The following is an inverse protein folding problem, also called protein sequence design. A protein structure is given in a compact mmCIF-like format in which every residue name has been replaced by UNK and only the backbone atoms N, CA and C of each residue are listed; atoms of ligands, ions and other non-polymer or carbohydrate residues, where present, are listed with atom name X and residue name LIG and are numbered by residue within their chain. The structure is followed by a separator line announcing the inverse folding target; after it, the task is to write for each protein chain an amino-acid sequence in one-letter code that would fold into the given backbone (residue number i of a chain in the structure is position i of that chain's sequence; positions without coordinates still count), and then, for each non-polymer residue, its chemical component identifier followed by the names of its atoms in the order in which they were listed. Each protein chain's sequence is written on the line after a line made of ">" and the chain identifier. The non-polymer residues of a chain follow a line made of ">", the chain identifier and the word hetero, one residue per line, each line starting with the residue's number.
data_IF_677324963976
#
_entry.id   IF_677324963976
#
_cell.length_a   1.000
_cell.length_b   1.000
_cell.length_c   1.000
_cell.angle_alpha   90.00
_cell.angle_beta   90.00
_cell.angle_gamma   90.00
#
_symmetry.space_group_name_H-M   'P 1'
#
loop_
_entity.id
_entity.type
_entity.pdbx_description
1 polymer ?
#
# COMPACT_ATOMS: atom_id res chain seq x y z
N UNK A 1 -9.71 39.44 -57.59
CA UNK A 1 -10.47 38.95 -55.95
C UNK A 1 -10.66 37.78 -55.27
N UNK A 2 -10.23 36.22 -56.79
CA UNK A 2 -10.47 35.25 -55.92
C UNK A 2 -8.95 34.52 -55.47
N UNK A 3 -7.64 35.32 -55.69
CA UNK A 3 -6.29 35.45 -54.67
C UNK A 3 -6.56 35.10 -53.16
N UNK A 4 -7.10 36.75 -52.53
CA UNK A 4 -7.33 36.94 -51.55
C UNK A 4 -8.08 35.93 -50.27
N UNK A 5 -9.10 35.64 -51.03
CA UNK A 5 -9.99 34.76 -50.32
C UNK A 5 -9.26 33.26 -50.27
N UNK A 6 -8.50 32.76 -51.46
CA UNK A 6 -7.51 31.71 -51.14
C UNK A 6 -6.95 32.14 -49.84
N UNK A 7 -6.16 32.81 -49.78
CA UNK A 7 -5.37 33.61 -48.74
C UNK A 7 -5.92 33.67 -47.51
N UNK A 8 -7.17 34.13 -47.33
CA UNK A 8 -8.18 34.00 -46.27
C UNK A 8 -8.57 32.47 -45.46
N UNK A 9 -8.78 31.79 -46.40
CA UNK A 9 -8.71 30.15 -46.07
C UNK A 9 -7.98 29.81 -45.72
N UNK A 10 -6.74 29.75 -46.90
CA UNK A 10 -5.11 29.43 -45.97
C UNK A 10 -5.09 29.72 -44.41
N UNK A 11 -5.05 31.14 -44.13
CA UNK A 11 -4.77 31.49 -42.68
C UNK A 11 -5.45 31.09 -41.90
N UNK A 12 -6.89 31.29 -41.99
CA UNK A 12 -7.76 30.33 -41.12
C UNK A 12 -7.48 28.98 -40.58
N UNK A 13 -7.31 28.18 -42.13
CA UNK A 13 -6.90 26.45 -41.37
C UNK A 13 -5.87 26.58 -40.70
N UNK A 14 -4.90 27.58 -41.30
CA UNK A 14 -3.53 26.90 -40.18
C UNK A 14 -3.85 27.42 -38.44
N UNK A 15 -4.72 28.87 -38.53
CA UNK A 15 -4.74 28.84 -37.20
C UNK A 15 -5.70 28.34 -36.51
N UNK A 16 -6.98 27.42 -37.50
CA UNK A 16 -7.90 26.34 -36.76
C UNK A 16 -6.73 25.32 -36.54
N UNK A 17 -6.23 24.87 -37.14
CA UNK A 17 -5.21 23.03 -37.06
C UNK A 17 -4.56 23.57 -35.77
N UNK A 18 -4.05 24.82 -35.53
CA UNK A 18 -2.69 25.03 -34.20
C UNK A 18 -3.70 24.91 -33.06
N UNK A 19 -4.88 25.87 -33.24
CA UNK A 19 -6.01 26.11 -32.09
C UNK A 19 -6.47 24.49 -31.58
N UNK A 20 -6.55 23.43 -32.63
CA UNK A 20 -6.82 21.73 -32.26
C UNK A 20 -5.96 21.24 -31.77
N UNK A 21 -4.60 21.48 -32.40
CA UNK A 21 -3.41 20.62 -31.68
C UNK A 21 -3.14 21.48 -30.45
N UNK A 22 -3.46 22.87 -30.26
CA UNK A 22 -3.07 22.96 -28.29
C UNK A 22 -4.52 22.19 -27.89
N UNK A 23 -5.57 21.97 -28.22
CA UNK A 23 -6.50 21.55 -27.69
C UNK A 23 -6.81 20.09 -27.16
N UNK A 24 -5.93 19.78 -28.15
CA UNK A 24 -5.69 18.00 -28.18
C UNK A 24 -4.07 17.64 -26.91
N UNK A 25 -3.38 18.96 -27.10
CA UNK A 25 -2.48 18.89 -26.17
C UNK A 25 -2.90 19.05 -24.54
N UNK A 26 -3.74 19.66 -24.53
CA UNK A 26 -4.22 20.17 -23.20
C UNK A 26 -5.20 19.21 -23.09
N UNK A 27 -5.83 18.17 -23.78
CA UNK A 27 -6.36 17.22 -23.25
C UNK A 27 -5.60 15.87 -22.90
N UNK A 28 -4.62 15.59 -23.63
CA UNK A 28 -3.52 14.46 -23.34
C UNK A 28 -3.07 15.22 -22.15
N UNK A 29 -2.26 15.83 -22.15
CA UNK A 29 -1.48 16.25 -20.77
C UNK A 29 -2.88 16.65 -19.37
N UNK A 30 -3.77 16.56 -19.11
CA UNK A 30 -4.90 16.54 -18.44
C UNK A 30 -5.50 14.73 -18.16
N UNK A 31 -5.36 14.11 -19.12
CA UNK A 31 -5.74 12.68 -18.68
C UNK A 31 -4.23 12.39 -18.48
N UNK A 32 -3.08 12.57 -18.25
CA UNK A 32 -1.61 12.37 -17.62
C UNK A 32 -1.95 12.27 -17.00
N UNK A 33 -2.33 13.96 -16.29
CA UNK A 33 -2.35 14.34 -15.14
C UNK A 33 -3.25 13.45 -14.16
N UNK A 34 -3.88 13.70 -14.54
CA UNK A 34 -5.28 12.83 -13.84
C UNK A 34 -5.40 11.26 -13.57
N UNK A 35 -4.44 10.68 -14.29
CA UNK A 35 -3.85 9.63 -13.94
C UNK A 35 -2.67 9.21 -12.97
N UNK A 36 -1.62 10.10 -13.24
CA UNK A 36 -0.64 10.30 -12.10
C UNK A 36 -1.22 10.60 -10.90
N UNK A 37 -2.37 11.60 -11.02
CA UNK A 37 -3.00 11.99 -9.62
C UNK A 37 -3.47 10.84 -8.56
N UNK A 38 -4.31 9.92 -9.50
CA UNK A 38 -5.30 8.78 -9.12
C UNK A 38 -4.38 8.11 -8.33
N UNK A 39 -3.20 7.73 -9.44
CA UNK A 39 -2.47 6.90 -8.61
C UNK A 39 -1.99 6.96 -7.38
N UNK A 40 -1.34 8.14 -7.42
CA UNK A 40 -0.32 8.69 -6.24
C UNK A 40 -1.28 9.22 -4.69
N UNK A 41 -2.35 9.48 -5.46
CA UNK A 41 -4.18 9.47 -4.20
C UNK A 41 -3.96 7.59 -3.78
N UNK A 42 -4.49 6.94 -4.05
CA UNK A 42 -4.43 5.49 -4.26
C UNK A 42 -3.53 4.73 -3.51
N UNK A 43 -1.94 5.37 -4.19
CA UNK A 43 -1.12 4.55 -2.97
C UNK A 43 -0.77 5.27 -1.51
N UNK A 44 -1.25 6.35 -1.12
CA UNK A 44 -1.21 7.27 -0.52
C UNK A 44 -2.59 6.81 1.01
N UNK A 45 -3.92 6.31 0.17
CA UNK A 45 -5.08 5.46 1.14
C UNK A 45 -3.92 4.16 1.10
N UNK A 46 -3.47 3.47 0.47
CA UNK A 46 -3.54 1.79 0.50
C UNK A 46 -2.10 2.08 1.87
N UNK A 47 -1.03 3.12 1.91
CA UNK A 47 -0.32 3.39 2.88
C UNK A 47 -0.71 3.36 4.19
N UNK A 48 -1.90 4.61 4.47
CA UNK A 48 -2.72 4.49 5.34
C UNK A 48 -3.20 3.78 6.06
N UNK A 49 -3.61 2.73 5.15
CA UNK A 49 -4.45 1.37 5.08
C UNK A 49 -3.59 0.50 5.97
N UNK A 50 -2.24 0.29 5.78
CA UNK A 50 -1.30 -0.55 5.90
C UNK A 50 -0.49 0.12 7.54
N UNK A 51 -0.47 1.35 7.52
CA UNK A 51 0.05 1.47 8.69
C UNK A 51 -1.06 1.22 9.85
N UNK A 52 -2.42 1.73 9.76
CA UNK A 52 -3.68 1.14 10.38
C UNK A 52 -3.41 -0.37 11.09
N UNK A 53 -3.32 -0.82 10.35
CA UNK A 53 -3.06 -2.29 10.51
C UNK A 53 -2.35 -2.92 11.36
N UNK A 54 -0.79 -2.19 10.79
CA UNK A 54 0.25 -2.76 11.58
C UNK A 54 0.57 -2.42 13.07
N UNK A 55 0.12 -0.54 13.11
CA UNK A 55 -0.59 -0.51 13.89
C UNK A 55 -1.39 -0.84 15.13
N UNK A 56 -2.58 -1.17 14.99
CA UNK A 56 -3.06 -2.00 15.31
C UNK A 56 -3.39 -3.40 16.17
N UNK A 57 -2.44 -4.09 15.12
CA UNK A 57 -1.69 -5.59 15.50
C UNK A 57 -0.69 -5.51 16.62
N UNK A 58 0.30 -4.29 16.57
CA UNK A 58 1.50 -4.27 17.15
C UNK A 58 1.01 -3.66 18.57
N UNK A 59 0.16 -2.75 18.49
CA UNK A 59 -1.06 -2.44 19.84
C UNK A 59 -1.16 -3.67 20.67
N UNK A 60 -1.90 -4.45 19.85
CA UNK A 60 -2.72 -5.82 20.28
C UNK A 60 -1.43 -6.93 20.81
N UNK A 61 -0.26 -7.07 21.03
CA UNK A 61 0.43 -7.78 21.02
C UNK A 61 0.68 -8.05 22.78
N UNK A 62 -0.10 -9.71 22.57
CA UNK A 62 -0.20 -10.29 24.08
C UNK A 62 -1.46 -9.98 24.28
N UNK A 63 -1.97 -9.08 23.82
CA UNK A 63 -4.10 -8.67 24.19
C UNK A 63 -4.80 -10.64 24.11
N UNK A 64 -5.42 -10.80 24.76
CA UNK A 64 -6.29 -11.47 24.91
C UNK A 64 -7.97 -11.31 25.59
N UNK A 65 -8.65 -11.32 25.21
CA UNK A 65 -9.81 -10.96 25.46
C UNK A 65 -10.01 -12.39 27.10
N UNK A 66 -9.77 -13.58 26.82
CA UNK A 66 -9.75 -14.34 28.41
C UNK A 66 -8.35 -14.17 28.09
N UNK A 67 -8.32 -13.42 29.48
CA UNK A 67 -6.93 -13.04 30.20
C UNK A 67 -6.17 -14.41 30.56
N UNK A 68 -6.47 -15.68 30.52
CA UNK A 68 -6.03 -16.69 31.06
C UNK A 68 -5.57 -17.61 30.36
N UNK A 69 -5.15 -17.02 28.93
CA UNK A 69 -4.83 -17.70 27.89
C UNK A 69 -3.38 -17.77 27.66
N UNK A 70 -3.35 -16.31 27.97
CA UNK A 70 -1.73 -15.36 28.01
C UNK A 70 -1.29 -14.52 28.87
N UNK A 71 -0.56 -16.09 29.98
CA UNK A 71 -0.16 -15.37 31.02
C UNK A 71 0.89 -15.13 31.12
N UNK A 72 1.65 -14.15 31.93
CA UNK A 72 2.91 -13.82 32.56
C UNK A 72 3.68 -15.72 32.72
N UNK A 73 4.70 -16.29 32.42
CA UNK A 73 6.00 -15.31 31.15
C UNK A 73 5.47 -16.08 30.12
N UNK A 74 4.04 -16.30 29.63
CA UNK A 74 3.91 -17.36 28.18
C UNK A 74 4.29 -15.55 27.25
N UNK A 75 5.57 -16.30 26.10
CA UNK A 75 6.21 -15.53 25.69
C UNK A 75 5.57 -14.59 23.93
N UNK A 76 4.04 -13.91 24.55
CA UNK A 76 3.25 -13.56 24.28
C UNK A 76 3.78 -12.60 22.45
N UNK A 77 5.16 -12.50 22.39
CA UNK A 77 6.47 -12.53 21.39
C UNK A 77 6.64 -14.02 21.18
N UNK A 78 6.60 -14.89 19.95
CA UNK A 78 6.91 -16.11 19.75
C UNK A 78 8.45 -16.00 18.93
N UNK A 79 8.47 -15.02 18.28
CA UNK A 79 9.78 -14.85 17.74
C UNK A 79 10.12 -13.23 17.12
N UNK A 80 11.44 -12.78 17.63
CA UNK A 80 11.69 -11.65 17.21
C UNK A 80 12.98 -11.37 16.52
N UNK A 81 12.71 -11.24 14.97
CA UNK A 81 13.39 -11.33 14.43
C UNK A 81 14.28 -9.80 13.62
N UNK A 82 14.98 -9.12 13.01
CA UNK A 82 15.35 -7.41 12.38
C UNK A 82 14.76 -7.37 11.47
N UNK A 83 14.14 -8.27 11.00
CA UNK A 83 13.05 -7.71 9.29
C UNK A 83 11.64 -8.51 9.64
N UNK A 84 11.51 -9.77 11.05
CA UNK A 84 10.66 -10.39 10.73
C UNK A 84 10.00 -10.21 12.12
N UNK A 85 8.83 -10.88 12.47
CA UNK A 85 8.05 -10.94 13.84
C UNK A 85 6.68 -11.78 14.35
N UNK A 86 7.22 -12.76 14.70
CA UNK A 86 5.96 -13.41 15.24
C UNK A 86 4.80 -13.17 16.76
N UNK A 87 4.04 -13.44 16.85
CA UNK A 87 3.20 -12.86 17.92
C UNK A 87 2.04 -13.77 18.38
N UNK A 88 1.92 -13.76 19.53
CA UNK A 88 -0.13 -14.04 19.79
C UNK A 88 -0.78 -12.72 20.31
N UNK A 89 -2.13 -12.68 19.71
CA UNK A 89 -2.97 -11.53 20.08
C UNK A 89 -4.93 -12.52 19.88
N UNK A 90 -5.51 -11.15 19.99
CA UNK A 90 -6.68 -11.97 19.46
C UNK A 90 -7.35 -11.41 18.45
N UNK A 91 -7.93 -11.66 17.50
CA UNK A 91 -7.82 -11.00 16.02
C UNK A 91 -9.79 -10.77 16.21
N UNK A 92 -10.99 -9.65 16.53
CA UNK A 92 -11.78 -9.77 16.51
C UNK A 92 -12.24 -10.77 15.38
N UNK A 93 -13.35 -11.12 15.35
CA UNK A 93 -14.40 -12.00 14.73
C UNK A 93 -15.20 -11.25 14.03
N UNK A 94 -16.08 -10.14 14.63
CA UNK A 94 -17.09 -9.01 14.09
C UNK A 94 -15.68 -7.40 14.53
N UNK A 95 -16.98 -6.61 13.45
CA UNK A 95 -16.52 -5.18 13.70
C UNK A 95 -16.45 -4.44 14.80
N UNK A 96 -17.45 -5.38 16.21
CA UNK A 96 -18.05 -4.74 17.36
C UNK A 96 -17.11 -5.13 18.43
N UNK A 97 -16.04 -5.53 17.63
CA UNK A 97 -15.74 -6.57 19.27
C UNK A 97 -14.21 -5.87 19.36
N UNK A 98 -13.42 -6.30 20.38
CA UNK A 98 -12.01 -6.10 20.81
C UNK A 98 -11.48 -7.20 20.55
N UNK A 99 -11.80 -8.39 20.94
CA UNK A 99 -11.35 -9.69 20.50
C UNK A 99 -12.43 -10.50 20.91
N UNK A 100 -12.39 -12.02 20.25
CA UNK A 100 -13.20 -13.01 20.23
C UNK A 100 -13.30 -14.14 21.48
N UNK A 101 -11.70 -13.93 22.12
CA UNK A 101 -11.56 -14.58 22.89
C UNK A 101 -10.52 -15.87 22.35
N UNK A 102 -10.12 -15.89 21.34
CA UNK A 102 -8.76 -17.05 20.63
C UNK A 102 -7.70 -16.38 20.79
N UNK A 103 -6.89 -17.19 21.11
CA UNK A 103 -5.44 -16.84 20.74
C UNK A 103 -5.22 -17.05 19.21
N UNK A 104 -4.83 -16.28 18.34
CA UNK A 104 -4.35 -15.98 17.41
C UNK A 104 -2.75 -15.83 17.53
N UNK A 105 -2.16 -16.39 15.75
CA UNK A 105 -0.50 -15.84 15.68
C UNK A 105 -0.94 -15.08 14.73
N UNK A 106 -0.21 -13.83 14.98
CA UNK A 106 0.40 -13.13 13.55
C UNK A 106 1.50 -13.11 13.22
N UNK A 107 2.61 -13.44 12.07
CA UNK A 107 3.71 -13.66 11.34
C UNK A 107 3.60 -12.34 10.38
N UNK A 108 4.71 -11.28 10.66
CA UNK A 108 5.14 -10.50 9.74
C UNK A 108 6.73 -10.83 9.03
N UNK A 109 6.51 -10.56 7.84
CA UNK A 109 7.90 -10.50 7.55
C UNK A 109 7.69 -10.02 5.78
N UNK A 110 9.38 -9.50 5.54
CA UNK A 110 9.19 -8.64 4.35
C UNK A 110 9.44 -10.05 3.17
N UNK A 111 9.06 -10.56 2.19
CA UNK A 111 9.89 -11.24 0.79
C UNK A 111 11.14 -10.58 0.11
N UNK A 112 11.14 -11.38 -0.50
CA UNK A 112 12.34 -11.76 -1.53
C UNK A 112 12.11 -10.04 -2.46
N UNK A 113 13.17 -9.50 -3.24
CA UNK A 113 13.51 -8.59 -4.66
C UNK A 113 13.03 -9.45 -5.53
N UNK A 114 13.04 -10.50 -6.10
CA UNK A 114 12.95 -11.25 -7.22
C UNK A 114 11.32 -11.24 -7.34
N UNK A 115 10.36 -11.42 -6.04
CA UNK A 115 9.03 -11.25 -6.24
C UNK A 115 8.28 -10.30 -6.95
N UNK A 116 9.08 -8.76 -7.13
CA UNK A 116 8.48 -7.63 -7.48
C UNK A 116 9.85 -7.01 -8.45
N UNK A 117 10.28 -8.30 -9.48
CA UNK A 117 11.42 -7.70 -10.59
C UNK A 117 10.75 -6.86 -11.72
N UNK A 118 9.46 -6.66 -11.66
CA UNK A 118 8.74 -6.07 -12.42
C UNK A 118 8.76 -4.77 -12.11
N UNK A 119 8.83 -4.24 -11.38
CA UNK A 119 8.94 -2.52 -10.52
C UNK A 119 9.65 -2.14 -11.17
N UNK A 120 9.82 -0.90 -11.48
CA UNK A 120 10.80 0.37 -12.07
C UNK A 120 12.32 0.41 -10.42
N UNK A 121 11.71 0.17 -9.49
CA UNK A 121 12.70 0.18 -8.13
C UNK A 121 13.10 -1.58 -8.04
N UNK A 122 14.14 -1.59 -8.28
CA UNK A 122 14.67 -3.36 -7.77
C UNK A 122 14.53 -3.33 -6.61
N UNK A 123 14.53 -2.55 -5.19
CA UNK A 123 14.39 -2.93 -3.84
C UNK A 123 12.95 -3.39 -3.63
N UNK A 124 11.60 -3.11 -4.48
CA UNK A 124 10.72 -3.43 -3.57
C UNK A 124 10.30 -4.56 -3.40
N UNK A 125 9.82 -5.10 -1.96
CA UNK A 125 9.08 -6.10 -1.67
C UNK A 125 7.97 -6.27 -1.03
N UNK A 126 7.29 -6.93 -1.20
CA UNK A 126 6.38 -7.78 -0.42
C UNK A 126 6.50 -7.30 1.04
N UNK A 127 5.34 -6.44 1.98
CA UNK A 127 5.43 -6.76 2.94
C UNK A 127 4.36 -7.98 3.60
N UNK A 128 4.23 -9.12 3.71
CA UNK A 128 3.36 -10.10 4.37
C UNK A 128 2.71 -9.86 5.81
N UNK A 129 1.75 -10.55 5.72
CA UNK A 129 0.94 -11.05 7.00
C UNK A 129 0.25 -11.88 6.40
N UNK A 130 0.20 -13.01 7.55
CA UNK A 130 0.03 -14.29 7.86
C UNK A 130 -0.38 -14.24 9.47
N UNK A 131 -2.18 -14.96 9.17
CA UNK A 131 -2.88 -14.68 10.38
C UNK A 131 -2.83 -16.68 10.73
N UNK A 132 -2.53 -17.05 11.99
CA UNK A 132 -2.83 -18.61 12.00
C UNK A 132 -2.34 -20.05 10.85
N UNK A 133 -1.47 -18.99 10.12
CA UNK A 133 -0.57 -20.23 9.51
C UNK A 133 -1.69 -19.68 8.03
N UNK A 134 -2.72 -19.09 7.75
CA UNK A 134 -3.24 -18.91 6.74
C UNK A 134 -2.24 -18.47 5.47
N UNK A 135 -3.00 -18.49 4.29
CA UNK A 135 -1.86 -18.31 2.71
C UNK A 135 -1.48 -16.76 3.47
N UNK A 136 -0.41 -16.22 3.07
CA UNK A 136 0.45 -15.15 3.23
C UNK A 136 -0.56 -14.05 2.65
N UNK A 137 -0.84 -12.75 2.81
CA UNK A 137 -1.10 -11.76 2.20
C UNK A 137 -0.32 -10.45 1.99
N UNK A 138 0.26 -10.77 0.84
CA UNK A 138 1.70 -9.62 1.21
C UNK A 138 0.93 -8.30 0.41
N UNK A 139 1.36 -7.09 0.26
CA UNK A 139 0.87 -5.88 0.54
C UNK A 139 2.49 -5.23 -0.33
N UNK A 140 2.17 -5.42 -2.06
CA UNK A 140 2.87 -4.32 -2.67
C UNK A 140 2.46 -3.16 -2.79
N UNK A 141 2.71 -2.17 -1.47
CA UNK A 141 2.71 -0.73 -1.65
C UNK A 141 3.95 0.05 -1.62
N UNK A 142 5.28 -0.44 -2.30
CA UNK A 142 6.54 0.20 -2.48
C UNK A 142 7.33 0.14 -1.17
N UNK A 143 7.08 -1.34 -0.52
CA UNK A 143 8.05 -1.45 0.55
C UNK A 143 9.10 -1.72 0.42
N UNK A 144 10.10 -0.80 0.62
CA UNK A 144 11.40 -1.85 0.36
C UNK A 144 12.31 -1.92 1.42
N UNK A 145 11.77 -1.27 2.61
CA UNK A 145 12.30 -2.16 4.33
C UNK A 145 11.63 -1.96 4.94
N UNK A 146 11.99 -2.90 5.69
CA UNK A 146 11.07 -3.42 7.22
C UNK A 146 11.98 -3.51 8.31
N UNK A 147 12.21 -3.08 8.97
CA UNK A 147 13.33 -3.39 10.81
C UNK A 147 12.31 -2.88 11.97
N UNK A 148 12.50 -3.72 12.67
CA UNK A 148 12.40 -3.54 13.70
C UNK A 148 13.35 -3.82 15.04
N UNK A 149 13.24 -3.03 15.67
CA UNK A 149 14.29 -3.05 17.07
C UNK A 149 13.31 -3.24 18.56
N UNK A 150 14.16 -3.79 19.32
CA UNK A 150 13.58 -4.33 20.47
C UNK A 150 13.90 -3.90 21.44
N UNK A 151 12.88 -3.73 22.28
CA UNK A 151 13.54 -2.92 24.12
C UNK A 151 14.06 -4.03 25.31
N UNK A 152 15.00 -4.23 25.72
CA UNK A 152 15.31 -5.25 26.36
C UNK A 152 15.54 -5.03 27.81
N UNK A 153 15.85 -3.58 28.15
CA UNK A 153 16.37 -3.41 29.69
C UNK A 153 15.46 -3.96 31.04
#
# INVERSE_FOLDING_TARGET
>A
MGASTIFDIVSATVVGSLLLLMALRLNAQAVETNAVYQNNLNLQYSIVALVDIVESDFRKIGYCKDFTKIQPPNTAIVNAGPTSIKFLTDIPSSPTDVGDGVVDTIYYFLGDTTELSSTPNPNDRYLYRIVNGNTAKGWNLGVTQFSLRYYDA
#
